data_IF_409051817881
#
_entry.id   IF_409051817881
#
_cell.length_a   1.000
_cell.length_b   1.000
_cell.length_c   1.000
_cell.angle_alpha   90.00
_cell.angle_beta   90.00
_cell.angle_gamma   90.00
#
_symmetry.space_group_name_H-M   'P 1'
#
loop_
_entity.id
_entity.type
_entity.pdbx_description
1 polymer ?
#
# COMPACT_ATOMS: atom_id res chain seq x y z
N UNK A 1 2.22 1.70 23.17
CA UNK A 1 2.73 0.83 22.52
C UNK A 1 2.23 1.46 20.76
N UNK A 2 3.77 1.37 19.74
CA UNK A 2 3.19 2.33 18.39
C UNK A 2 2.59 1.27 17.38
N UNK A 3 1.49 2.25 17.32
CA UNK A 3 0.76 1.49 16.01
C UNK A 3 1.89 2.81 14.83
N UNK A 4 2.52 1.83 13.90
CA UNK A 4 3.36 2.28 12.87
C UNK A 4 3.09 2.06 11.57
N UNK A 5 2.40 2.89 10.91
CA UNK A 5 1.92 2.42 9.48
C UNK A 5 3.06 2.91 8.23
N UNK A 6 2.86 1.94 7.28
CA UNK A 6 3.78 1.96 6.67
C UNK A 6 3.69 2.17 5.05
N UNK A 7 4.47 3.21 4.35
CA UNK A 7 4.34 2.75 2.61
C UNK A 7 5.15 1.53 2.40
N UNK A 8 4.98 0.59 1.90
CA UNK A 8 5.52 -0.16 1.25
C UNK A 8 5.99 0.16 -0.11
N UNK A 9 7.37 0.10 -0.40
CA UNK A 9 7.31 0.73 -1.50
C UNK A 9 8.54 -0.11 -2.50
N UNK A 10 8.54 -0.59 -4.08
CA UNK A 10 8.97 -1.48 -4.39
C UNK A 10 9.98 -1.37 -5.36
N UNK A 11 11.29 -1.47 -5.92
CA UNK A 11 12.07 -1.42 -7.15
C UNK A 11 12.56 -2.69 -7.80
N UNK A 12 11.88 -2.86 -8.94
CA UNK A 12 11.74 -1.57 -9.89
C UNK A 12 10.02 -1.48 -9.77
N UNK A 13 9.59 -0.59 -10.48
CA UNK A 13 7.92 0.02 -10.31
C UNK A 13 7.01 -0.76 -10.85
N UNK A 14 7.95 -1.66 -12.00
CA UNK A 14 7.31 -2.48 -12.75
C UNK A 14 6.51 -3.88 -11.91
N UNK A 15 7.45 -4.17 -10.69
CA UNK A 15 6.98 -5.52 -9.88
C UNK A 15 6.04 -5.23 -9.04
N UNK A 16 5.70 -3.91 -8.75
CA UNK A 16 3.89 -3.35 -8.23
C UNK A 16 3.42 -4.48 -8.20
N UNK A 17 2.64 -4.99 -9.24
CA UNK A 17 2.01 -6.23 -9.27
C UNK A 17 1.89 -7.39 -8.76
N UNK A 18 3.19 -7.43 -8.90
CA UNK A 18 3.77 -8.62 -7.64
C UNK A 18 3.08 -8.81 -5.96
N UNK A 19 3.17 -7.55 -5.82
CA UNK A 19 2.41 -7.39 -4.12
C UNK A 19 1.28 -7.46 -4.34
N UNK A 20 0.37 -6.61 -5.32
CA UNK A 20 -1.00 -6.92 -5.42
C UNK A 20 -1.14 -8.69 -5.33
N UNK A 21 -0.30 -9.63 -6.52
CA UNK A 21 -0.74 -10.92 -6.63
C UNK A 21 -0.60 -11.38 -5.25
N UNK A 22 0.55 -11.20 -4.51
CA UNK A 22 0.62 -11.44 -3.20
C UNK A 22 -0.50 -11.60 -2.23
N UNK A 23 -0.85 -9.78 -2.37
CA UNK A 23 -2.13 -9.96 -0.58
C UNK A 23 -3.41 -10.62 -1.44
N UNK A 24 -3.49 -11.19 -2.36
CA UNK A 24 -4.67 -11.52 -3.70
C UNK A 24 -4.56 -13.09 -3.30
N UNK A 25 -3.51 -13.78 -2.72
CA UNK A 25 -3.31 -15.17 -2.58
C UNK A 25 -3.49 -15.04 -0.83
N UNK A 26 -3.21 -14.11 -0.06
CA UNK A 26 -3.12 -14.11 1.22
C UNK A 26 -4.66 -13.40 1.65
N UNK A 27 -5.18 -12.73 1.08
CA UNK A 27 -7.13 -12.18 1.45
C UNK A 27 -7.58 -13.65 1.33
N UNK A 28 -7.59 -14.72 0.07
CA UNK A 28 -8.42 -15.60 0.49
C UNK A 28 -8.01 -16.63 1.48
N UNK A 29 -7.03 -16.50 2.55
CA UNK A 29 -7.20 -16.94 3.60
C UNK A 29 -7.50 -16.00 4.43
N UNK A 30 -8.41 -16.95 6.04
CA UNK A 30 -8.17 -15.84 7.55
C UNK A 30 -6.66 -15.39 7.56
N UNK A 31 -6.05 -15.31 7.31
CA UNK A 31 -4.45 -14.94 7.76
C UNK A 31 -4.74 -13.16 8.10
N UNK A 32 -5.57 -12.10 7.34
CA UNK A 32 -5.65 -10.93 7.46
C UNK A 32 -6.55 -10.63 8.81
N UNK A 33 -7.53 -11.84 9.16
CA UNK A 33 -8.76 -12.11 10.11
C UNK A 33 -7.92 -12.53 11.14
N UNK A 34 -6.96 -13.32 11.23
CA UNK A 34 -6.47 -13.70 12.55
C UNK A 34 -5.32 -12.78 13.09
N UNK A 35 -4.58 -12.54 11.83
CA UNK A 35 -3.36 -10.85 12.67
C UNK A 35 -4.46 -9.76 12.77
N UNK A 36 -5.59 -9.67 12.84
CA UNK A 36 -6.35 -8.29 12.85
C UNK A 36 -5.86 -7.24 12.60
N UNK A 37 -5.18 -7.05 11.04
CA UNK A 37 -4.06 -6.05 10.34
C UNK A 37 -4.09 -6.38 8.84
N UNK A 38 -4.32 -5.70 7.70
CA UNK A 38 -4.21 -5.49 6.23
C UNK A 38 -4.02 -4.37 5.83
N UNK A 39 -3.04 -4.95 4.80
CA UNK A 39 -2.98 -3.77 4.17
C UNK A 39 -4.13 -2.55 3.16
N UNK A 40 -4.28 -1.95 3.56
CA UNK A 40 -5.81 -0.94 3.88
C UNK A 40 -5.70 -0.11 2.17
N UNK A 41 -4.59 0.17 1.39
CA UNK A 41 -5.06 1.19 0.65
C UNK A 41 -3.98 0.87 -0.72
N UNK A 42 -4.06 1.44 -1.86
CA UNK A 42 -2.76 1.43 -3.24
C UNK A 42 -2.76 3.03 -2.92
N UNK A 43 -1.52 3.80 -2.84
CA UNK A 43 -1.08 5.09 -3.04
C UNK A 43 -0.59 4.88 -4.43
N UNK A 44 -1.03 6.21 -5.34
CA UNK A 44 -0.24 6.70 -6.30
C UNK A 44 0.32 8.29 -6.03
N UNK A 45 1.45 8.38 -6.54
CA UNK A 45 2.17 10.00 -6.02
C UNK A 45 1.79 10.49 -7.33
N UNK A 46 1.06 11.56 -7.02
CA UNK A 46 1.06 12.45 -8.16
C UNK A 46 2.69 13.65 -7.97
N UNK A 47 3.57 13.76 -6.53
CA UNK A 47 3.86 14.55 -5.90
C UNK A 47 5.19 13.67 -5.70
N UNK A 48 6.74 14.04 -6.03
CA UNK A 48 7.52 13.29 -4.87
C UNK A 48 7.02 13.66 -3.27
N UNK A 49 7.75 12.37 -2.28
CA UNK A 49 7.68 12.51 -1.05
C UNK A 49 9.04 11.99 -0.71
N UNK A 50 9.91 13.07 -0.06
CA UNK A 50 11.56 12.71 -0.03
C UNK A 50 12.26 12.01 -0.90
N UNK A 51 12.75 10.80 -0.53
CA UNK A 51 12.95 9.99 -2.22
C UNK A 51 12.22 8.88 -2.79
N UNK A 52 10.96 9.59 -2.47
CA UNK A 52 9.79 8.67 -3.26
C UNK A 52 9.40 9.46 -4.27
N UNK A 53 9.76 8.56 -5.69
CA UNK A 53 9.54 10.15 -7.02
C UNK A 53 7.95 9.69 -7.46
N UNK A 54 7.33 10.97 -8.11
CA UNK A 54 6.26 11.39 -8.63
C UNK A 54 5.75 9.84 -9.64
N UNK A 55 4.39 9.44 -9.89
CA UNK A 55 4.06 8.38 -9.57
C UNK A 55 4.30 6.86 -9.69
N UNK A 56 4.92 6.88 -8.34
CA UNK A 56 5.23 5.71 -7.37
C UNK A 56 4.08 5.14 -6.79
N UNK A 57 3.79 3.89 -6.82
CA UNK A 57 2.57 3.23 -6.24
C UNK A 57 3.15 2.61 -4.77
N UNK A 58 2.24 3.13 -3.67
CA UNK A 58 2.45 2.34 -2.98
C UNK A 58 1.79 1.53 -1.76
N UNK A 59 2.14 0.92 -1.61
CA UNK A 59 1.08 -0.49 -0.53
C UNK A 59 1.22 0.56 0.90
N UNK A 60 0.01 0.78 1.75
CA UNK A 60 -0.18 1.25 2.80
C UNK A 60 -0.70 0.39 3.49
N UNK A 61 0.35 0.42 4.36
CA UNK A 61 0.36 -1.07 5.67
C UNK A 61 0.12 -0.28 6.72
N UNK A 62 -0.86 -1.24 7.65
CA UNK A 62 -0.79 -1.00 9.25
C UNK A 62 0.49 -1.63 9.64
N UNK A 63 1.03 -1.45 10.72
CA UNK A 63 2.21 -1.98 11.09
C UNK A 63 1.80 -2.70 12.49
N UNK A 64 0.83 -3.10 13.30
CA UNK A 64 0.90 -3.71 14.11
C UNK A 64 1.35 -5.57 13.70
N UNK A 65 1.56 -5.49 14.56
CA UNK A 65 2.50 -7.61 15.02
C UNK A 65 3.36 -7.82 13.39
N UNK A 66 4.63 -7.26 13.42
CA UNK A 66 5.13 -8.23 12.20
C UNK A 66 4.79 -7.41 10.70
N UNK A 67 3.89 -6.72 10.38
CA UNK A 67 3.46 -5.93 8.67
C UNK A 67 4.54 -5.30 8.75
N UNK A 68 5.75 -5.09 9.06
CA UNK A 68 7.03 -4.07 8.53
C UNK A 68 7.89 -5.09 7.85
N UNK A 69 7.52 -6.19 7.33
CA UNK A 69 8.33 -7.21 6.77
C UNK A 69 7.55 -8.24 5.62
N UNK A 70 7.95 -8.47 4.50
CA UNK A 70 7.47 -8.94 3.87
C UNK A 70 6.92 -10.45 3.88
N UNK A 71 7.28 -11.04 4.81
CA UNK A 71 6.37 -12.37 5.23
C UNK A 71 5.18 -12.07 6.34
N UNK A 72 5.52 -10.59 6.88
CA UNK A 72 4.20 -10.61 7.97
C UNK A 72 2.99 -9.87 7.28
N UNK A 73 3.27 -8.93 6.01
CA UNK A 73 2.48 -8.60 4.79
C UNK A 73 1.79 -9.54 4.37
N UNK A 74 2.38 -10.60 3.35
CA UNK A 74 1.88 -11.31 2.20
C UNK A 74 2.20 -12.86 3.20
N UNK A 75 1.82 -13.38 4.18
CA UNK A 75 2.07 -14.52 4.77
C UNK A 75 3.08 -15.57 3.95
N UNK A 76 4.71 -14.94 3.19
CA UNK A 76 5.29 -16.20 3.05
C UNK A 76 4.54 -15.88 1.01
N UNK A 77 3.81 -15.09 0.79
CA UNK A 77 2.94 -15.20 -0.62
C UNK A 77 4.08 -14.17 -1.73
N UNK A 78 4.68 -13.59 -1.46
CA UNK A 78 5.29 -13.06 -1.97
C UNK A 78 6.61 -13.24 -2.13
N UNK A 79 6.97 -14.04 -3.61
CA UNK A 79 7.86 -14.17 -4.30
C UNK A 79 8.64 -13.31 -5.35
N UNK A 80 9.31 -12.36 -4.88
CA UNK A 80 10.39 -11.36 -5.71
C UNK A 80 11.17 -11.18 -5.78
N UNK A 81 12.27 -11.32 -6.20
CA UNK A 81 13.66 -10.65 -5.89
C UNK A 81 13.79 -8.93 -5.76
N UNK A 82 12.62 -8.84 -5.75
CA UNK A 82 12.78 -7.13 -6.15
C UNK A 82 12.92 -6.31 -4.52
N UNK A 83 13.70 -5.24 -4.73
CA UNK A 83 14.39 -4.44 -3.54
C UNK A 83 12.85 -3.77 -2.73
N UNK A 84 12.60 -4.63 -1.51
CA UNK A 84 11.26 -3.64 -1.03
C UNK A 84 11.54 -2.89 0.02
N UNK A 85 11.53 -1.84 -0.04
CA UNK A 85 11.68 -0.82 1.26
C UNK A 85 9.83 -0.23 2.27
N UNK A 86 9.92 -0.57 3.74
CA UNK A 86 9.53 -0.25 4.22
C UNK A 86 9.21 1.39 4.53
N UNK A 87 8.67 2.27 4.43
CA UNK A 87 8.82 3.69 4.82
C UNK A 87 8.19 3.81 5.68
N UNK A 88 8.76 4.24 6.87
CA UNK A 88 6.85 4.55 8.09
C UNK A 88 6.57 5.80 8.00
N UNK A 89 5.01 5.94 7.49
CA UNK A 89 4.52 7.10 7.71
C UNK A 89 4.66 8.47 8.11
N UNK A 90 5.03 8.74 9.43
CA UNK A 90 5.56 9.45 9.58
C UNK A 90 6.99 10.19 10.00
N UNK A 91 7.92 9.04 9.11
CA UNK A 91 8.95 9.80 8.20
C UNK A 91 8.98 10.67 7.21
N UNK A 92 7.73 10.72 6.41
CA UNK A 92 7.15 11.48 4.96
C UNK A 92 6.64 12.20 5.51
N UNK A 93 5.09 12.05 6.46
CA UNK A 93 4.03 13.06 6.76
C UNK A 93 3.82 13.00 8.08
N UNK A 94 4.02 14.16 8.50
CA UNK A 94 3.59 14.71 9.87
C UNK A 94 1.83 14.33 10.38
N UNK A 95 1.40 14.27 11.36
CA UNK A 95 0.40 13.90 11.85
C UNK A 95 -0.45 15.34 11.33
N UNK A 96 -1.41 15.22 10.63
CA UNK A 96 -2.66 16.18 10.25
C UNK A 96 -1.96 16.99 8.72
N UNK A 97 -0.90 16.51 8.41
CA UNK A 97 -0.34 16.79 7.04
C UNK A 97 -1.33 17.17 5.96
N UNK A 98 -0.83 18.35 5.82
CA UNK A 98 -2.71 18.87 4.50
C UNK A 98 -2.19 18.14 3.43
N UNK A 99 -0.96 17.91 3.09
CA UNK A 99 -0.98 16.48 1.98
C UNK A 99 -1.76 15.46 2.09
N UNK A 100 -2.84 15.11 2.92
CA UNK A 100 -3.86 14.36 3.44
C UNK A 100 -4.71 14.66 3.37
N UNK A 101 -4.75 16.13 2.81
CA UNK A 101 -6.17 16.73 3.00
C UNK A 101 -7.55 16.18 1.50
N UNK A 102 -8.45 15.86 2.29
CA UNK A 102 -8.90 15.20 1.12
C UNK A 102 -8.77 13.39 0.65
N UNK A 103 -8.08 12.99 1.57
CA UNK A 103 -7.85 11.78 1.18
C UNK A 103 -8.30 10.97 2.28
N UNK A 104 -8.79 9.69 2.29
CA UNK A 104 -10.26 8.89 3.20
C UNK A 104 -8.85 7.61 2.95
N UNK A 105 -8.93 7.40 4.00
CA UNK A 105 -8.24 5.78 4.50
C UNK A 105 -9.09 4.60 4.65
N UNK A 106 -10.12 5.48 5.28
CA UNK A 106 -11.30 4.14 5.81
C UNK A 106 -12.52 3.81 4.63
N UNK A 107 -12.75 4.46 3.84
CA UNK A 107 -13.45 4.68 2.47
C UNK A 107 -13.33 3.42 1.24
N UNK A 108 -14.04 2.84 0.81
CA UNK A 108 -13.85 2.26 -0.29
C UNK A 108 -13.75 2.48 -1.43
N UNK A 109 -14.24 4.10 -1.30
CA UNK A 109 -14.09 5.05 -2.85
C UNK A 109 -12.62 5.36 -3.02
N UNK A 110 -12.24 5.33 -3.96
CA UNK A 110 -11.04 6.60 -4.41
C UNK A 110 -11.40 7.94 -4.14
N UNK A 111 -10.18 8.57 -3.24
CA UNK A 111 -9.84 9.63 -2.84
C UNK A 111 -8.35 10.40 -3.55
N UNK A 112 -9.02 11.33 -4.17
CA UNK A 112 -7.60 12.19 -4.88
C UNK A 112 -7.51 13.27 -4.42
N UNK A 113 -6.09 14.02 -4.25
CA UNK A 113 -5.80 15.47 -4.09
C UNK A 113 -5.01 15.70 -5.01
N UNK A 114 -4.32 17.02 -4.73
CA UNK A 114 -2.80 17.69 -5.61
C UNK A 114 -1.77 17.08 -5.80
N UNK A 115 -1.41 16.09 -4.27
CA UNK A 115 -0.70 15.34 -3.99
C UNK A 115 -0.44 13.61 -4.66
N UNK A 116 -1.62 13.08 -4.35
CA UNK A 116 -1.70 11.67 -4.40
C UNK A 116 -3.07 11.09 -4.97
N UNK A 117 -2.94 9.98 -5.38
CA UNK A 117 -4.52 8.92 -5.50
C UNK A 117 -4.28 8.09 -4.38
N UNK A 118 -5.40 7.58 -3.88
CA UNK A 118 -5.43 6.61 -2.59
C UNK A 118 -6.87 5.87 -3.46
N UNK A 119 -6.51 4.85 -3.44
CA UNK A 119 -7.57 3.45 -3.76
C UNK A 119 -7.56 2.78 -2.59
N UNK A 120 -8.87 1.62 -2.08
CA UNK A 120 -8.69 0.56 -2.02
C UNK A 120 -8.28 -0.37 -2.66
N UNK A 121 -7.73 -1.46 -1.51
CA UNK A 121 -6.63 -2.85 -2.63
C UNK A 121 -7.56 -3.39 -3.09
N UNK A 122 -9.22 -3.30 -2.63
CA UNK A 122 -9.79 -4.02 -3.95
C UNK A 122 -10.18 -3.24 -5.13
N UNK A 123 -10.54 -1.84 -4.87
CA UNK A 123 -10.88 -1.32 -6.11
C UNK A 123 -9.45 -0.93 -7.11
N UNK A 124 -8.28 -1.07 -6.41
CA UNK A 124 -7.32 -0.73 -7.38
C UNK A 124 -7.37 -2.61 -8.17
N UNK A 125 -7.42 -3.05 -7.98
CA UNK A 125 -7.50 -4.46 -8.21
C UNK A 125 -8.94 -4.46 -9.45
N UNK A 126 -9.71 -4.50 -9.23
CA UNK A 126 -10.93 -4.38 -10.03
C UNK A 126 -10.77 -3.70 -11.19
N UNK A 127 -10.34 -2.21 -10.82
CA UNK A 127 -9.92 -1.09 -11.78
C UNK A 127 -8.85 -1.68 -12.45
N UNK A 128 -7.72 -1.93 -11.72
CA UNK A 128 -6.59 -3.19 -12.96
C UNK A 128 -6.92 -4.40 -13.74
N UNK A 129 -7.64 -4.94 -13.34
CA UNK A 129 -8.16 -6.27 -14.52
C UNK A 129 -9.20 -5.56 -15.29
N UNK A 130 -10.12 -4.65 -15.18
CA UNK A 130 -10.64 -3.37 -16.56
C UNK A 130 -9.75 -3.07 -17.51
N UNK A 131 -8.83 -2.45 -17.12
CA UNK A 131 -8.13 -1.87 -17.87
C UNK A 131 -7.24 -2.46 -18.47
N UNK A 132 -6.97 -4.09 -18.57
CA UNK A 132 -6.16 -5.36 -18.77
C UNK A 132 -7.47 -5.96 -19.75
N UNK A 133 -8.38 -5.97 -19.85
CA UNK A 133 -9.47 -6.33 -20.74
C UNK A 133 -10.08 -5.22 -22.12
N UNK A 134 -9.32 -4.22 -21.68
CA UNK A 134 -9.41 -2.96 -23.12
C UNK A 134 -8.09 -3.21 -23.60
#
# INVERSE_FOLDING_TARGET
MGYQESWLYVQPQMRFSNLIRAYEKTARTDYYRTMGAEPMSVVILKRPFGEVPKGAKLLWVCGDRCFHTPVGVFNGNLKSPAKLCFIPVEQVLDPGDYRLKGIDLNSHAPSENAYMKRYSVEDYIVRTRAERER
#
